data_IF_732403035622
#
_entry.id   IF_732403035622
#
_cell.length_a   1.000
_cell.length_b   1.000
_cell.length_c   1.000
_cell.angle_alpha   90.00
_cell.angle_beta   90.00
_cell.angle_gamma   90.00
#
_symmetry.space_group_name_H-M   'P 1'
#
loop_
_entity.id
_entity.type
_entity.pdbx_description
1 polymer ?
#
# COMPACT_ATOMS: atom_id res chain seq x y z
N UNK A 1 -21.50 -24.46 -12.01
CA UNK A 1 -21.82 -23.11 -13.57
C UNK A 1 -21.74 -21.65 -12.84
N UNK A 2 -20.24 -21.23 -13.17
CA UNK A 2 -19.96 -19.87 -12.69
C UNK A 2 -20.82 -19.06 -13.16
N UNK A 3 -21.74 -18.00 -12.23
CA UNK A 3 -22.50 -16.69 -12.54
C UNK A 3 -22.16 -16.01 -13.53
N UNK A 4 -22.77 -15.58 -14.51
CA UNK A 4 -22.18 -14.66 -16.05
C UNK A 4 -21.60 -13.40 -15.53
N UNK A 5 -22.43 -12.95 -14.44
CA UNK A 5 -21.42 -11.42 -13.45
C UNK A 5 -19.82 -11.69 -13.31
N UNK A 6 -19.46 -13.25 -13.00
CA UNK A 6 -18.12 -13.35 -12.55
C UNK A 6 -17.73 -13.59 -14.00
N UNK A 7 -17.88 -13.71 -15.03
CA UNK A 7 -17.32 -13.97 -16.45
C UNK A 7 -16.92 -12.81 -16.93
N UNK A 8 -17.83 -11.34 -16.53
CA UNK A 8 -17.56 -10.06 -17.41
C UNK A 8 -16.76 -9.41 -16.62
N UNK A 9 -16.19 -9.88 -15.34
CA UNK A 9 -15.28 -8.72 -14.59
C UNK A 9 -13.76 -9.26 -14.83
N UNK A 10 -13.34 -10.50 -15.37
CA UNK A 10 -12.14 -11.08 -15.89
C UNK A 10 -11.94 -10.58 -17.24
N UNK A 11 -12.86 -10.50 -18.20
CA UNK A 11 -12.43 -10.08 -19.49
C UNK A 11 -12.69 -8.50 -19.97
N UNK A 12 -12.84 -7.57 -18.70
CA UNK A 12 -13.16 -6.40 -18.90
C UNK A 12 -11.57 -5.52 -18.07
N UNK A 13 -11.25 -6.34 -17.36
CA UNK A 13 -10.30 -5.95 -16.50
C UNK A 13 -9.12 -5.38 -17.35
N UNK A 14 -8.49 -4.17 -17.81
CA UNK A 14 -7.08 -3.49 -18.57
C UNK A 14 -6.30 -3.24 -17.47
N UNK A 15 -4.98 -3.94 -18.00
CA UNK A 15 -3.96 -2.91 -17.28
C UNK A 15 -4.02 -1.73 -17.00
N UNK A 16 -3.60 -1.12 -16.15
CA UNK A 16 -2.92 0.09 -16.46
C UNK A 16 -1.88 0.25 -17.27
N UNK A 17 -2.44 1.10 -18.27
CA UNK A 17 -1.56 1.57 -19.47
C UNK A 17 -0.58 2.88 -18.95
N UNK A 18 -0.03 2.72 -17.96
CA UNK A 18 1.27 3.52 -17.73
C UNK A 18 2.43 2.74 -18.24
N UNK A 19 3.02 3.13 -19.49
CA UNK A 19 4.57 2.63 -19.45
C UNK A 19 5.28 3.42 -18.71
N UNK A 20 6.48 2.71 -17.96
CA UNK A 20 7.49 3.05 -17.18
C UNK A 20 8.52 3.42 -18.31
N UNK A 21 8.29 4.66 -18.12
CA UNK A 21 9.49 5.53 -18.94
C UNK A 21 10.79 5.33 -18.71
N UNK A 22 11.58 4.84 -17.16
CA UNK A 22 12.48 4.62 -16.70
C UNK A 22 12.85 3.16 -16.82
N UNK A 23 13.70 3.08 -15.96
CA UNK A 23 14.93 1.57 -16.14
C UNK A 23 13.68 0.54 -15.08
N UNK A 24 13.19 0.99 -14.40
CA UNK A 24 12.36 0.05 -13.39
C UNK A 24 10.60 0.14 -14.07
N UNK A 25 10.16 -0.19 -14.56
CA UNK A 25 8.53 -0.01 -14.91
C UNK A 25 7.46 -0.10 -13.38
N UNK A 26 6.49 0.73 -13.70
CA UNK A 26 5.69 0.62 -12.40
C UNK A 26 4.90 -0.78 -11.94
N UNK A 27 4.43 -0.67 -10.55
CA UNK A 27 4.58 -2.33 -10.19
C UNK A 27 3.05 -1.85 -9.48
N UNK A 28 1.86 -2.63 -9.19
CA UNK A 28 0.60 -2.29 -8.61
C UNK A 28 1.13 -3.49 -7.07
N UNK A 29 1.01 -2.60 -6.06
CA UNK A 29 1.47 -3.61 -4.87
C UNK A 29 0.03 -3.61 -4.29
N UNK A 30 -0.95 -2.85 -3.84
CA UNK A 30 -1.98 -2.92 -3.03
C UNK A 30 -3.21 -2.68 -3.57
N UNK A 31 -3.99 -3.42 -3.85
CA UNK A 31 -5.71 -3.03 -4.54
C UNK A 31 -6.85 -2.84 -3.33
N UNK A 32 -7.44 -2.43 -3.43
CA UNK A 32 -8.85 -1.84 -2.61
C UNK A 32 -9.68 -1.58 -2.93
N UNK A 33 -10.97 -2.10 -2.76
CA UNK A 33 -12.15 -1.51 -3.00
C UNK A 33 -13.07 -0.72 -1.71
N UNK A 34 -13.82 0.22 -1.82
CA UNK A 34 -14.17 1.23 -0.72
C UNK A 34 -15.32 1.53 -1.00
N UNK A 35 -16.29 1.38 -0.95
CA UNK A 35 -17.86 2.55 -1.84
C UNK A 35 -17.53 2.28 -3.12
N UNK A 36 -17.61 0.96 -3.78
CA UNK A 36 -17.52 1.02 -5.19
C UNK A 36 -16.33 1.81 -5.89
N UNK A 37 -15.27 2.35 -5.19
CA UNK A 37 -14.56 2.62 -5.92
C UNK A 37 -12.81 2.18 -5.75
N UNK A 38 -11.92 1.62 -6.60
CA UNK A 38 -11.15 0.73 -6.41
C UNK A 38 -9.66 1.86 -6.51
N UNK A 39 -8.77 1.41 -5.35
CA UNK A 39 -7.78 2.00 -4.94
C UNK A 39 -6.88 1.13 -5.21
N UNK A 40 -5.72 1.91 -5.76
CA UNK A 40 -4.45 1.34 -6.10
C UNK A 40 -3.15 1.65 -5.84
N UNK A 41 -2.28 0.81 -4.74
CA UNK A 41 -0.88 1.72 -4.91
C UNK A 41 0.17 1.53 -5.64
N UNK A 42 0.86 1.85 -6.55
CA UNK A 42 1.61 1.88 -7.35
C UNK A 42 3.37 2.22 -7.43
N UNK A 43 4.08 1.27 -6.69
CA UNK A 43 5.54 1.42 -6.85
C UNK A 43 6.30 1.95 -7.76
N UNK A 44 7.48 1.90 -7.64
CA UNK A 44 8.45 2.56 -8.76
C UNK A 44 7.43 3.66 -9.08
N UNK A 45 7.30 4.83 -8.55
CA UNK A 45 6.65 5.71 -9.00
C UNK A 45 7.71 6.85 -9.54
N UNK A 46 8.80 7.04 -8.80
CA UNK A 46 10.08 7.71 -9.84
C UNK A 46 10.77 7.12 -10.34
N UNK A 47 10.32 5.93 -11.00
CA UNK A 47 10.93 5.09 -12.30
C UNK A 47 12.22 4.82 -12.07
N UNK A 48 12.86 4.67 -10.89
CA UNK A 48 14.24 4.09 -10.44
C UNK A 48 13.88 2.94 -9.44
N UNK A 49 12.96 2.73 -8.61
CA UNK A 49 12.63 1.56 -8.00
C UNK A 49 11.92 2.05 -6.34
N UNK A 50 12.11 3.52 -6.91
CA UNK A 50 11.80 3.98 -5.26
C UNK A 50 10.02 4.94 -5.70
N UNK A 51 9.60 5.16 -4.63
CA UNK A 51 8.27 5.81 -3.84
C UNK A 51 7.32 5.04 -4.77
N UNK A 52 5.78 5.68 -4.00
CA UNK A 52 4.32 4.97 -3.92
C UNK A 52 3.47 6.17 -4.63
N UNK A 53 3.08 6.08 -5.05
CA UNK A 53 1.62 6.40 -5.71
C UNK A 53 0.44 6.58 -6.03
N UNK A 54 -0.51 6.71 -5.48
CA UNK A 54 -2.15 5.85 -5.32
C UNK A 54 -2.81 6.47 -6.98
N UNK A 55 -3.05 5.50 -7.19
CA UNK A 55 -4.23 5.66 -8.21
C UNK A 55 -5.68 5.38 -7.71
N UNK A 56 -6.68 5.72 -8.50
CA UNK A 56 -8.18 5.24 -8.16
C UNK A 56 -9.14 4.91 -9.89
N UNK A 57 -10.00 4.14 -9.51
CA UNK A 57 -10.78 3.98 -10.81
C UNK A 57 -12.40 3.92 -10.13
N UNK A 58 -13.60 4.42 -10.31
CA UNK A 58 -14.50 4.90 -10.19
C UNK A 58 -15.68 3.95 -11.24
N UNK A 59 -14.73 3.21 -11.86
CA UNK A 59 -15.46 2.44 -13.54
C UNK A 59 -14.81 1.22 -13.36
N UNK A 60 -15.13 0.20 -12.17
CA UNK A 60 -14.54 -1.07 -11.98
C UNK A 60 -13.06 -1.26 -12.30
N UNK A 61 -12.31 -0.37 -12.76
CA UNK A 61 -10.96 -0.68 -13.43
C UNK A 61 -10.64 -0.19 -14.66
N UNK A 62 -11.87 0.24 -15.56
CA UNK A 62 -11.86 0.65 -16.94
C UNK A 62 -10.86 2.01 -17.46
N UNK A 63 -11.20 2.57 -16.06
CA UNK A 63 -10.22 4.04 -16.60
C UNK A 63 -9.49 4.62 -14.81
N UNK A 64 -8.33 4.98 -14.85
CA UNK A 64 -7.36 5.12 -13.61
C UNK A 64 -7.16 6.76 -13.62
N UNK A 65 -7.64 7.28 -12.06
CA UNK A 65 -6.93 8.76 -12.16
C UNK A 65 -5.80 8.32 -11.55
N UNK A 66 -4.64 9.07 -11.66
CA UNK A 66 -3.57 9.12 -10.57
C UNK A 66 -3.58 10.22 -10.10
N UNK A 67 -2.84 10.42 -8.48
CA UNK A 67 -2.70 11.56 -7.23
C UNK A 67 -1.57 12.49 -8.00
N UNK A 68 -1.81 13.93 -8.03
CA UNK A 68 -0.96 14.27 -8.60
C UNK A 68 0.27 14.20 -7.39
N UNK A 69 0.42 14.00 -6.25
CA UNK A 69 1.39 13.27 -5.25
C UNK A 69 2.01 11.77 -4.94
N UNK A 70 3.03 11.71 -4.26
CA UNK A 70 3.87 10.85 -4.09
C UNK A 70 3.92 10.74 -2.67
N UNK A 71 3.90 9.42 -1.97
CA UNK A 71 4.99 9.01 -0.63
C UNK A 71 6.17 9.33 -1.22
N UNK A 72 7.37 9.54 -0.84
CA UNK A 72 8.69 9.39 -1.43
C UNK A 72 9.67 8.80 -0.31
N UNK A 73 8.98 8.36 0.81
CA UNK A 73 9.20 8.16 1.94
C UNK A 73 9.42 6.47 1.67
N UNK A 74 8.00 5.99 0.87
CA UNK A 74 7.76 4.90 0.90
C UNK A 74 7.58 4.32 -0.40
N UNK A 75 8.20 2.94 -1.09
CA UNK A 75 8.45 2.19 -1.93
C UNK A 75 7.58 0.95 -2.28
N UNK A 76 6.73 0.52 -1.11
CA UNK A 76 6.23 -0.95 -1.14
C UNK A 76 5.04 -0.33 -0.31
N UNK A 77 3.60 -0.19 -0.49
CA UNK A 77 2.48 0.42 0.10
C UNK A 77 1.11 -0.31 0.00
N UNK A 78 0.72 -1.30 0.70
CA UNK A 78 -0.31 -1.83 0.65
C UNK A 78 -1.34 -1.89 1.74
N UNK A 79 -2.69 -1.54 0.80
CA UNK A 79 -3.66 -1.71 1.83
C UNK A 79 -4.35 -2.63 3.26
N UNK A 80 -4.43 -2.64 4.13
CA UNK A 80 -5.46 -3.98 4.88
C UNK A 80 -6.75 -3.85 4.65
N UNK A 81 -7.46 -5.40 4.02
CA UNK A 81 -8.41 -5.60 3.09
C UNK A 81 -9.77 -5.92 4.53
N UNK A 82 -10.56 -5.26 4.68
CA UNK A 82 -11.79 -6.02 5.81
C UNK A 82 -12.64 -6.36 4.64
N UNK A 83 -11.68 -7.09 4.10
CA UNK A 83 -13.08 -7.73 3.39
C UNK A 83 -14.18 -7.08 2.17
N UNK A 84 -15.10 -7.42 1.48
CA UNK A 84 -15.94 -7.07 -0.13
C UNK A 84 -15.69 -5.66 0.31
N UNK A 85 -15.33 -4.88 -0.06
CA UNK A 85 -15.97 -3.39 -0.44
C UNK A 85 -16.04 -2.72 1.29
N UNK A 86 -14.67 -3.20 1.72
CA UNK A 86 -14.48 -2.86 2.46
C UNK A 86 -15.29 -3.22 4.35
N UNK A 87 -16.52 -3.82 3.86
CA UNK A 87 -17.73 -3.94 4.70
C UNK A 87 -17.28 -4.38 6.25
N UNK A 88 -16.61 -4.91 5.98
CA UNK A 88 -15.84 -5.42 7.54
C UNK A 88 -14.64 -4.31 8.17
N UNK A 89 -14.64 -3.52 8.17
CA UNK A 89 -14.03 -2.01 8.53
C UNK A 89 -14.20 -2.03 9.84
N UNK A 90 -13.43 -1.86 11.16
CA UNK A 90 -13.44 -1.53 12.11
C UNK A 90 -13.92 -0.12 12.82
N UNK A 91 -13.58 0.48 11.89
CA UNK A 91 -14.06 2.28 12.53
C UNK A 91 -13.76 3.18 10.74
N UNK A 92 -13.73 4.20 10.67
CA UNK A 92 -14.06 5.19 9.78
C UNK A 92 -13.23 5.24 8.60
N UNK A 93 -11.45 4.54 9.33
CA UNK A 93 -10.65 4.99 8.21
C UNK A 93 -9.83 3.44 7.54
N UNK A 94 -9.28 3.66 6.13
CA UNK A 94 -8.60 3.06 5.68
C UNK A 94 -6.89 2.80 6.55
N UNK A 95 -6.62 1.48 6.13
CA UNK A 95 -5.11 1.29 6.69
C UNK A 95 -4.35 0.82 5.89
N UNK A 96 -2.76 1.19 5.43
CA UNK A 96 -2.27 0.85 4.81
C UNK A 96 -0.78 0.15 5.53
N UNK A 97 -0.23 -0.09 5.22
CA UNK A 97 1.55 -0.76 5.53
C UNK A 97 2.35 -0.64 4.85
N UNK A 98 3.38 0.22 4.93
CA UNK A 98 4.55 0.06 3.99
C UNK A 98 6.48 -0.68 5.26
N UNK A 99 6.83 -1.60 4.33
CA UNK A 99 8.08 -1.09 5.22
C UNK A 99 8.82 0.57 4.83
N UNK A 100 9.60 0.71 5.60
CA UNK A 100 10.61 1.89 5.75
C UNK A 100 11.27 2.36 4.93
N UNK A 101 10.92 2.70 3.66
CA UNK A 101 11.90 2.41 2.70
C UNK A 101 11.92 3.19 1.38
N UNK A 102 12.30 4.57 0.69
CA UNK A 102 11.77 4.75 -0.39
C UNK A 102 11.46 3.51 -1.80
N UNK A 103 12.79 2.35 -1.22
CA UNK A 103 13.24 1.98 -2.32
C UNK A 103 12.16 0.31 -2.08
N UNK A 104 11.71 0.06 -3.26
CA UNK A 104 10.43 -1.06 -2.61
C UNK A 104 11.18 -2.13 -3.02
N UNK A 105 12.48 -2.86 -3.41
CA UNK A 105 12.91 -3.72 -3.76
C UNK A 105 14.35 -3.71 -2.49
N UNK A 106 14.35 -2.86 -1.42
CA UNK A 106 15.72 -2.87 -0.72
C UNK A 106 15.22 -3.24 0.48
N UNK A 107 16.07 -3.97 1.38
CA UNK A 107 16.31 -4.40 2.82
C UNK A 107 15.68 -3.71 3.29
N UNK A 108 14.49 -4.37 4.18
CA UNK A 108 13.98 -3.19 5.33
C UNK A 108 14.06 -3.82 6.66
N UNK A 109 14.04 -3.21 7.73
CA UNK A 109 14.09 -4.24 9.24
C UNK A 109 12.57 -3.47 9.86
N UNK A 110 11.90 -2.62 9.45
CA UNK A 110 10.83 -1.94 10.21
C UNK A 110 9.36 -1.99 8.95
N UNK A 111 8.28 -2.10 9.76
CA UNK A 111 7.09 -1.86 8.73
C UNK A 111 6.38 -0.35 9.84
N UNK A 112 5.85 0.62 8.87
CA UNK A 112 5.15 1.59 8.92
C UNK A 112 3.88 1.45 8.93
N UNK A 113 2.46 1.99 10.07
CA UNK A 113 1.39 1.91 9.52
C UNK A 113 0.76 3.22 9.43
N UNK A 114 0.10 3.03 8.57
CA UNK A 114 -0.38 4.90 8.34
C UNK A 114 -2.20 4.28 8.04
N UNK A 115 -2.91 5.66 8.07
CA UNK A 115 -4.48 5.82 7.70
C UNK A 115 -5.16 6.94 7.32
N UNK A 116 -6.26 6.79 6.54
CA UNK A 116 -7.01 7.88 6.27
C UNK A 116 -8.33 7.28 6.75
N UNK A 117 -9.39 8.78 6.43
CA UNK A 117 -10.54 8.78 6.52
C UNK A 117 -10.98 8.29 5.13
N UNK A 118 -12.02 6.77 5.24
CA UNK A 118 -12.70 6.10 3.90
C UNK A 118 -12.81 7.56 3.10
N UNK A 119 -13.60 8.15 3.36
CA UNK A 119 -14.17 9.18 2.35
C UNK A 119 -12.84 10.36 2.07
N UNK A 120 -11.63 10.51 2.39
CA UNK A 120 -10.55 11.36 1.92
C UNK A 120 -8.96 10.48 1.61
N UNK A 121 -9.26 9.44 0.78
CA UNK A 121 -8.14 8.49 0.50
C UNK A 121 -7.53 9.28 -0.60
N UNK A 122 -7.88 9.96 -1.18
CA UNK A 122 -7.08 10.98 -2.74
C UNK A 122 -6.72 12.25 -1.91
N UNK A 123 -6.71 12.57 -0.86
CA UNK A 123 -6.20 13.62 -0.39
C UNK A 123 -4.92 13.05 0.62
N UNK A 124 -3.78 13.80 0.37
CA UNK A 124 -2.35 13.50 0.83
C UNK A 124 -2.53 14.18 2.26
N UNK A 125 -3.11 15.14 2.73
CA UNK A 125 -3.04 15.89 4.15
C UNK A 125 -3.78 15.53 4.68
N UNK A 126 -4.67 14.15 4.47
CA UNK A 126 -5.46 13.32 5.61
C UNK A 126 -4.84 12.10 5.96
N UNK A 127 -3.68 11.57 4.90
CA UNK A 127 -2.92 10.58 5.55
C UNK A 127 -2.21 10.62 6.81
N UNK A 128 -2.34 10.11 7.94
CA UNK A 128 -1.84 9.98 9.23
C UNK A 128 -0.60 8.73 9.48
N UNK A 129 0.19 9.22 10.13
CA UNK A 129 1.41 8.23 10.38
C UNK A 129 1.30 7.27 11.89
N UNK A 130 1.26 5.97 12.39
CA UNK A 130 1.43 5.94 13.42
C UNK A 130 2.83 6.38 14.12
N UNK A 131 2.85 7.19 15.47
CA UNK A 131 3.98 7.36 15.72
C UNK A 131 4.71 6.60 16.87
N UNK A 132 3.77 6.46 17.85
CA UNK A 132 3.88 5.16 18.78
C UNK A 132 2.75 4.87 19.47
N UNK A 133 2.77 3.93 20.70
CA UNK A 133 1.77 3.81 21.67
C UNK A 133 1.71 5.22 23.18
N UNK A 134 1.34 5.95 23.38
CA UNK A 134 1.40 6.32 24.73
C UNK A 134 0.99 5.66 25.86
N UNK A 135 0.80 5.89 27.27
CA UNK A 135 1.12 5.23 28.16
C UNK A 135 -0.11 4.61 28.70
N UNK A 136 -1.52 4.79 27.84
CA UNK A 136 -2.51 4.03 27.99
C UNK A 136 -2.31 2.83 27.41
N UNK A 137 -1.82 2.78 26.43
CA UNK A 137 -1.34 1.81 25.28
C UNK A 137 -2.52 2.51 23.66
N UNK A 138 -2.79 3.60 23.89
CA UNK A 138 -3.22 3.82 22.61
C UNK A 138 -2.48 4.32 21.50
N UNK A 139 -3.00 4.11 20.14
CA UNK A 139 -2.15 4.23 19.18
C UNK A 139 -1.86 6.22 19.24
N UNK A 140 -0.89 6.91 19.26
CA UNK A 140 -0.48 8.40 18.82
C UNK A 140 -0.48 8.28 16.93
N UNK A 141 -0.58 9.35 16.65
CA UNK A 141 -0.97 9.69 15.07
C UNK A 141 -0.24 10.95 14.82
N UNK A 142 0.31 11.09 13.43
CA UNK A 142 0.83 12.29 13.06
C UNK A 142 0.60 12.09 11.54
N UNK A 143 0.27 13.49 11.33
CA UNK A 143 -0.12 14.15 9.50
C UNK A 143 1.24 14.07 9.16
N UNK A 144 2.55 14.38 9.94
CA UNK A 144 3.99 14.67 9.66
C UNK A 144 4.30 13.51 9.41
N UNK A 145 4.85 12.79 8.63
CA UNK A 145 5.52 11.36 8.01
C UNK A 145 7.00 11.46 8.59
N UNK A 146 7.70 12.29 8.97
CA UNK A 146 8.88 11.83 9.65
C UNK A 146 9.09 11.82 11.25
N UNK A 147 7.90 11.68 11.70
CA UNK A 147 7.31 11.31 13.07
C UNK A 147 6.91 9.88 12.99
N UNK A 148 6.92 9.25 12.07
CA UNK A 148 6.55 7.87 11.70
C UNK A 148 7.48 6.93 12.67
N UNK A 149 6.71 6.07 13.61
CA UNK A 149 7.19 5.21 14.11
C UNK A 149 7.19 4.13 13.11
N UNK A 150 7.44 2.55 13.80
CA UNK A 150 7.54 1.27 13.62
C UNK A 150 6.44 0.47 14.20
N UNK A 151 5.77 -0.23 13.65
CA UNK A 151 4.92 -1.26 14.21
C UNK A 151 5.08 -2.12 13.90
N UNK A 152 6.58 -2.70 13.71
CA UNK A 152 6.93 -3.68 13.38
C UNK A 152 8.40 -3.41 13.37
N UNK A 153 9.32 -4.03 14.14
CA UNK A 153 10.79 -3.96 13.74
C UNK A 153 11.81 -5.30 14.57
N UNK A 154 12.64 -5.77 13.09
CA UNK A 154 13.26 -6.56 13.54
C UNK A 154 14.44 -6.25 13.13
N UNK A 155 15.14 -6.25 14.82
CA UNK A 155 16.59 -5.98 14.52
C UNK A 155 17.70 -6.28 13.90
N UNK A 156 17.45 -7.66 13.70
CA UNK A 156 18.81 -8.51 13.29
C UNK A 156 18.81 -9.35 12.26
N UNK A 157 17.04 -9.02 11.07
CA UNK A 157 16.62 -9.58 10.22
C UNK A 157 16.35 -8.41 8.97
N UNK A 158 16.26 -8.87 7.59
CA UNK A 158 15.93 -7.83 6.52
C UNK A 158 14.29 -8.15 6.51
N UNK A 159 13.59 -7.61 5.92
CA UNK A 159 12.53 -7.78 5.27
C UNK A 159 12.58 -8.27 3.94
N UNK A 160 13.05 -9.19 3.64
CA UNK A 160 13.37 -9.81 1.81
C UNK A 160 15.02 -10.31 1.65
N UNK A 161 15.81 -9.90 2.54
CA UNK A 161 16.73 -11.02 2.58
C UNK A 161 16.19 -12.31 2.59
N UNK A 162 16.90 -14.01 3.02
CA UNK A 162 16.71 -15.07 3.94
C UNK A 162 17.48 -14.67 4.86
N UNK A 163 17.46 -14.99 5.55
CA UNK A 163 18.48 -15.32 7.29
C UNK A 163 19.29 -16.05 6.99
N UNK A 164 20.36 -15.03 6.73
CA UNK A 164 21.59 -15.75 6.90
C UNK A 164 21.98 -16.90 8.29
N UNK A 165 22.18 -18.35 8.08
CA UNK A 165 22.09 -19.21 8.67
C UNK A 165 21.15 -20.30 8.94
N UNK A 166 20.04 -19.90 8.55
CA UNK A 166 19.00 -21.17 8.42
C UNK A 166 19.55 -22.02 7.03
N UNK A 167 20.47 -23.41 7.28
CA UNK A 167 20.57 -24.43 6.28
C UNK A 167 18.57 -24.98 5.99
N UNK A 168 18.94 -24.83 4.54
CA UNK A 168 17.74 -25.08 4.20
C UNK A 168 18.30 -26.74 3.79
N UNK A 169 17.74 -27.28 4.64
CA UNK A 169 17.46 -28.84 5.23
C UNK A 169 16.54 -29.33 3.94
N UNK A 170 16.81 -29.79 3.36
CA UNK A 170 16.59 -30.18 1.75
C UNK A 170 15.28 -31.36 2.07
N UNK A 171 14.21 -30.95 1.85
CA UNK A 171 12.93 -32.13 1.95
C UNK A 171 12.89 -32.37 0.35
#
# INVERSE_FOLDING_TARGET
MVPDAFRNVNLRSRSIEQYGDGRKGRKGWGLLSVRGVLYLWLGHADRDGGQAQLAWSQDHGATWTFADWRFEQFGLVGFINFGKDYAGARDEFVYAYSHDGPQADAPADRFVLMRVPQDRITDRAAWEFFVRRDEQGQPVWSIDVNQRGAVFEHRDACVGEPVKGVAQDHL
#
